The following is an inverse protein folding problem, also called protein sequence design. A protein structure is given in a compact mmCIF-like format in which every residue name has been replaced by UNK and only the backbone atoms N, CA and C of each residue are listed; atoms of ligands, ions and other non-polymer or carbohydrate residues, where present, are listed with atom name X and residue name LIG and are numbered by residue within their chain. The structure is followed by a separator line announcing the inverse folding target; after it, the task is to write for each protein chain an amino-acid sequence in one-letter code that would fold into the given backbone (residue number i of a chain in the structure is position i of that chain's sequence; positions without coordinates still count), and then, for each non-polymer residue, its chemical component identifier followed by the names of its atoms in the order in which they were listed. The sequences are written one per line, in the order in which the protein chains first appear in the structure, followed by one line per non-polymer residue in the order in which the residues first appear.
data_IF_099443236157
#
_entry.id   IF_099443236157
#
_cell.length_a   1.000
_cell.length_b   1.000
_cell.length_c   1.000
_cell.angle_alpha   90.00
_cell.angle_beta   90.00
_cell.angle_gamma   90.00
#
_symmetry.space_group_name_H-M   'P 1'
#
loop_
_entity.id
_entity.type
_entity.pdbx_description
1 polymer ?
#
# COMPACT_ATOMS: atom_id res chain seq x y z
N UNK A 1 12.33 48.44 -5.29
CA UNK A 1 11.66 47.19 -6.83
C UNK A 1 11.18 46.68 -5.84
N UNK A 2 9.98 46.59 -6.32
CA UNK A 2 9.10 45.33 -6.14
C UNK A 2 8.76 43.91 -6.59
N UNK A 3 9.14 42.90 -6.18
CA UNK A 3 9.48 41.74 -6.64
C UNK A 3 7.96 41.09 -7.38
N UNK A 4 8.23 41.19 -8.59
CA UNK A 4 6.60 40.56 -9.32
C UNK A 4 6.64 39.18 -9.18
N UNK A 5 4.96 39.34 -8.48
CA UNK A 5 4.26 37.99 -7.99
C UNK A 5 4.71 36.70 -9.17
N UNK A 6 5.26 35.30 -9.73
CA UNK A 6 4.95 34.86 -10.55
C UNK A 6 3.88 34.47 -10.82
N UNK A 7 3.19 34.87 -11.44
CA UNK A 7 1.70 34.14 -12.10
C UNK A 7 1.82 32.61 -12.05
N UNK A 8 1.42 31.60 -11.35
CA UNK A 8 1.66 30.25 -11.50
C UNK A 8 0.52 30.06 -11.96
N UNK A 9 0.92 29.11 -13.26
CA UNK A 9 -0.38 28.58 -14.61
C UNK A 9 -1.53 28.28 -14.05
N UNK A 10 -2.35 28.81 -14.58
CA UNK A 10 -3.85 28.17 -14.09
C UNK A 10 -4.10 26.33 -14.49
N UNK A 11 -2.90 25.87 -14.71
CA UNK A 11 -2.98 24.29 -14.85
C UNK A 11 -2.25 23.89 -13.37
N UNK A 12 -1.91 24.66 -12.71
CA UNK A 12 -1.00 24.65 -11.57
C UNK A 12 -2.46 24.38 -10.53
N UNK A 13 -3.24 25.55 -10.55
CA UNK A 13 -3.84 26.02 -9.89
C UNK A 13 -5.02 24.72 -9.39
N UNK A 14 -5.84 24.25 -10.83
CA UNK A 14 -6.54 23.18 -11.10
C UNK A 14 -5.92 22.40 -10.45
N UNK A 15 -4.47 21.63 -10.68
CA UNK A 15 -4.50 20.12 -10.28
C UNK A 15 -3.90 20.60 -8.62
N UNK A 16 -3.51 21.33 -8.20
CA UNK A 16 -3.38 21.87 -6.56
C UNK A 16 -4.72 21.88 -6.11
N UNK A 17 -5.98 22.44 -6.35
CA UNK A 17 -7.55 22.31 -5.97
C UNK A 17 -7.75 21.13 -5.67
N UNK A 18 -7.72 19.89 -7.50
CA UNK A 18 -7.55 18.86 -7.30
C UNK A 18 -7.42 17.94 -6.18
N UNK A 19 -5.95 18.17 -5.71
CA UNK A 19 -4.78 17.98 -4.99
C UNK A 19 -6.02 18.34 -3.11
N UNK A 20 -6.00 19.48 -3.47
CA UNK A 20 -6.80 19.47 -1.77
C UNK A 20 -8.02 19.11 -1.62
N UNK A 21 -8.76 18.94 -2.57
CA UNK A 21 -10.42 18.02 -2.78
C UNK A 21 -10.29 16.52 -2.44
N UNK A 22 -8.85 15.81 -3.16
CA UNK A 22 -8.85 14.49 -2.86
C UNK A 22 -8.55 13.94 -1.36
N UNK A 23 -7.45 15.43 -0.64
CA UNK A 23 -6.78 14.99 0.73
C UNK A 23 -7.79 15.37 1.71
N UNK A 24 -8.68 16.48 1.83
CA UNK A 24 -9.94 16.54 2.35
C UNK A 24 -10.83 15.74 2.18
N UNK A 25 -11.61 14.85 1.26
CA UNK A 25 -12.40 14.41 1.24
C UNK A 25 -11.72 12.75 1.74
N UNK A 26 -10.20 12.09 1.86
CA UNK A 26 -9.68 11.30 2.60
C UNK A 26 -9.39 11.15 4.26
N UNK A 27 -9.18 12.65 4.25
CA UNK A 27 -9.61 12.69 5.90
C UNK A 27 -10.98 13.00 6.65
N UNK A 28 -11.57 13.60 5.74
CA UNK A 28 -13.31 13.62 6.47
C UNK A 28 -13.93 12.20 6.68
N UNK A 29 -13.33 11.70 5.37
CA UNK A 29 -14.45 10.23 5.12
C UNK A 29 -13.13 9.07 6.58
N UNK A 30 -12.14 9.34 6.83
CA UNK A 30 -11.44 9.00 7.82
C UNK A 30 -12.23 8.93 8.93
N UNK A 31 -12.36 10.22 9.33
CA UNK A 31 -13.06 11.15 10.13
C UNK A 31 -14.55 10.48 10.78
N UNK A 32 -15.32 10.69 9.29
CA UNK A 32 -16.92 10.40 9.98
C UNK A 32 -16.86 9.09 9.94
N UNK A 33 -16.12 8.12 9.25
CA UNK A 33 -16.14 6.46 9.62
C UNK A 33 -15.91 6.44 11.71
N UNK A 34 -14.50 7.20 11.98
CA UNK A 34 -14.56 6.93 13.33
C UNK A 34 -15.54 7.20 14.42
N UNK A 35 -16.20 8.38 13.66
CA UNK A 35 -17.48 8.90 14.44
C UNK A 35 -18.97 8.39 14.20
N UNK A 36 -18.79 7.53 13.30
CA UNK A 36 -19.98 6.50 12.84
C UNK A 36 -19.70 5.26 13.67
N UNK A 37 -18.75 4.64 14.00
CA UNK A 37 -17.78 3.31 14.73
C UNK A 37 -18.19 3.46 16.23
N UNK A 38 -18.07 4.97 16.76
CA UNK A 38 -17.27 4.70 17.91
C UNK A 38 -18.82 6.02 18.37
N UNK A 39 -19.96 6.48 17.85
CA UNK A 39 -21.01 7.54 17.94
C UNK A 39 -22.33 6.52 18.21
N UNK A 40 -22.29 4.93 17.95
CA UNK A 40 -22.75 4.29 18.26
C UNK A 40 -22.96 3.32 19.64
N UNK A 41 -24.45 4.16 20.20
CA UNK A 41 -24.63 3.55 21.56
C UNK A 41 -24.61 1.85 21.90
N UNK A 42 -24.51 1.18 20.96
CA UNK A 42 -24.40 -0.33 21.19
C UNK A 42 -23.02 -1.03 21.81
N UNK A 43 -23.12 -1.59 22.71
CA UNK A 43 -21.58 -2.28 23.57
C UNK A 43 -21.18 -3.06 22.33
N UNK A 44 -19.85 -2.90 22.28
CA UNK A 44 -18.76 -3.85 21.27
C UNK A 44 -19.16 -5.00 21.07
N UNK A 45 -19.85 -6.00 20.38
CA UNK A 45 -19.52 -7.75 20.40
C UNK A 45 -18.48 -7.86 19.93
N UNK A 46 -17.48 -8.72 19.81
CA UNK A 46 -16.58 -9.01 19.47
C UNK A 46 -17.34 -9.74 18.39
N UNK A 47 -17.82 -10.81 18.29
CA UNK A 47 -18.89 -11.29 16.71
C UNK A 47 -18.86 -10.24 16.09
N UNK A 48 -19.59 -9.18 16.10
CA UNK A 48 -19.93 -8.32 15.30
C UNK A 48 -18.77 -7.30 14.52
N UNK A 49 -17.68 -7.80 15.33
CA UNK A 49 -15.95 -7.30 14.31
C UNK A 49 -16.10 -7.86 13.29
N UNK A 50 -16.59 -9.21 13.10
CA UNK A 50 -16.51 -10.25 11.59
C UNK A 50 -17.44 -9.87 11.04
N UNK A 51 -18.24 -9.17 11.13
CA UNK A 51 -19.55 -8.77 10.20
C UNK A 51 -19.23 -8.07 8.95
N UNK A 52 -19.33 -8.48 7.74
CA UNK A 52 -18.77 -8.57 6.40
C UNK A 52 -19.00 -6.78 6.00
N UNK A 53 -20.22 -6.41 6.86
CA UNK A 53 -20.08 -4.84 6.19
C UNK A 53 -19.04 -3.97 7.66
N UNK A 54 -18.63 -4.43 8.57
CA UNK A 54 -17.66 -4.02 9.46
C UNK A 54 -15.81 -4.00 8.54
N UNK A 55 -15.88 -5.44 8.04
CA UNK A 55 -15.07 -5.78 7.20
C UNK A 55 -14.41 -4.84 6.10
N UNK A 56 -16.07 -4.69 5.44
CA UNK A 56 -15.50 -4.24 3.87
C UNK A 56 -15.10 -2.08 4.69
N UNK A 57 -15.96 -1.95 5.67
CA UNK A 57 -15.99 -0.26 6.09
C UNK A 57 -14.27 -0.53 6.35
N UNK A 58 -13.89 -1.33 7.58
CA UNK A 58 -12.32 -1.34 7.76
C UNK A 58 -11.40 -1.83 7.10
N UNK A 59 -11.70 -2.21 5.73
CA UNK A 59 -10.84 -2.24 4.78
C UNK A 59 -10.81 -1.31 4.11
N UNK A 60 -11.70 -0.57 3.54
CA UNK A 60 -11.91 1.02 2.79
C UNK A 60 -11.17 1.84 4.03
N UNK A 61 -10.76 1.97 5.45
CA UNK A 61 -9.91 3.01 6.04
C UNK A 61 -8.88 2.44 6.16
N UNK A 62 -8.76 0.94 5.83
CA UNK A 62 -7.39 0.82 5.91
C UNK A 62 -6.51 0.99 4.54
N UNK A 63 -7.08 1.06 3.55
CA UNK A 63 -6.66 1.40 2.16
C UNK A 63 -6.35 2.80 2.03
N UNK A 64 -7.36 3.72 2.72
CA UNK A 64 -6.90 5.10 3.23
C UNK A 64 -5.44 5.73 3.89
N UNK A 65 -5.45 4.76 5.23
CA UNK A 65 -4.35 4.99 6.15
C UNK A 65 -3.23 4.57 5.13
N UNK A 66 -3.54 3.19 4.91
CA UNK A 66 -2.25 3.22 4.06
C UNK A 66 -1.84 3.69 2.69
N UNK A 67 -2.86 4.38 2.06
CA UNK A 67 -2.90 5.06 1.10
C UNK A 67 -1.89 6.39 0.89
N UNK A 68 -2.51 7.17 2.44
CA UNK A 68 -1.90 8.40 2.94
C UNK A 68 -0.47 8.34 3.24
N UNK A 69 0.43 7.49 4.06
CA UNK A 69 1.50 6.91 4.34
C UNK A 69 1.93 6.91 2.79
N UNK A 70 1.69 6.07 1.92
CA UNK A 70 2.56 5.67 0.82
C UNK A 70 2.53 6.83 0.28
N UNK A 71 1.57 8.14 0.14
CA UNK A 71 2.43 9.24 -0.98
C UNK A 71 2.56 9.77 0.32
N UNK A 72 2.40 10.10 1.34
CA UNK A 72 3.60 11.03 2.32
C UNK A 72 5.44 10.77 2.40
N UNK A 73 5.19 9.21 2.11
CA UNK A 73 6.70 8.78 1.79
C UNK A 73 7.10 9.27 0.58
N UNK A 74 6.82 8.95 -0.35
CA UNK A 74 6.65 9.14 -2.02
C UNK A 74 6.92 10.51 -1.82
N UNK A 75 6.58 11.35 -1.22
CA UNK A 75 6.47 12.71 -1.27
C UNK A 75 7.95 13.33 -0.51
N UNK A 76 8.19 13.13 0.15
CA UNK A 76 9.22 12.74 1.39
C UNK A 76 10.47 12.53 0.51
N UNK A 77 10.54 11.08 -0.45
CA UNK A 77 11.94 10.89 -1.41
C UNK A 77 11.78 11.99 -2.48
N UNK A 78 10.99 12.43 -3.12
CA UNK A 78 11.05 13.49 -3.67
C UNK A 78 11.57 14.89 -3.32
N UNK A 79 11.19 15.20 -2.09
CA UNK A 79 11.66 16.23 -1.14
C UNK A 79 13.39 15.98 -0.68
N UNK A 80 13.51 14.71 -1.02
CA UNK A 80 15.28 14.76 -0.55
C UNK A 80 15.71 14.80 -1.62
N UNK A 81 15.46 14.14 -2.82
CA UNK A 81 16.15 13.97 -4.25
C UNK A 81 16.30 15.48 -4.62
N UNK A 82 15.45 16.44 -4.76
CA UNK A 82 15.57 17.53 -4.94
C UNK A 82 16.45 18.42 -4.17
N UNK A 83 16.34 18.15 -2.56
CA UNK A 83 17.82 18.36 -1.76
C UNK A 83 19.02 18.25 -2.07
N UNK A 84 19.09 16.84 -2.64
CA UNK A 84 20.41 16.49 -2.52
C UNK A 84 21.11 17.09 -3.80
N UNK A 85 20.40 17.40 -5.20
CA UNK A 85 20.94 18.46 -6.16
C UNK A 85 21.12 19.61 -5.88
N UNK A 86 21.19 20.16 -4.23
CA UNK A 86 21.69 21.41 -3.67
C UNK A 86 22.77 21.04 -2.98
N UNK A 87 23.31 20.47 -2.26
CA UNK A 87 24.17 20.02 -1.52
C UNK A 87 25.56 19.80 -2.45
N UNK A 88 26.75 20.72 -1.97
CA UNK A 88 27.66 20.79 -2.69
C UNK A 88 28.58 19.62 -2.08
N UNK A 89 28.41 19.68 -0.56
CA UNK A 89 29.42 19.14 0.12
C UNK A 89 28.88 16.90 -0.12
N UNK A 90 30.02 16.51 -0.82
CA UNK A 90 29.46 15.08 -1.17
C UNK A 90 29.55 13.63 -0.23
N UNK A 91 29.63 14.09 1.01
CA UNK A 91 29.76 13.51 2.44
C UNK A 91 28.23 13.41 3.41
N UNK A 92 27.92 15.04 2.90
CA UNK A 92 26.65 15.48 3.11
C UNK A 92 25.36 14.41 2.32
N UNK A 93 25.70 14.83 1.11
CA UNK A 93 24.84 14.22 -0.01
C UNK A 93 24.72 12.95 -0.05
N UNK A 94 26.00 12.27 0.23
CA UNK A 94 25.92 10.57 0.47
C UNK A 94 24.78 9.93 1.28
N UNK A 95 24.64 10.79 2.67
CA UNK A 95 23.85 9.95 4.03
C UNK A 95 22.71 10.88 3.52
N UNK A 96 21.95 11.95 2.66
CA UNK A 96 20.62 11.88 2.16
C UNK A 96 20.64 11.03 1.11
N UNK A 97 21.54 10.49 0.30
CA UNK A 97 20.82 9.61 -0.75
C UNK A 97 20.47 8.42 -0.44
N UNK A 98 21.40 7.98 0.61
CA UNK A 98 20.76 6.67 1.69
C UNK A 98 19.60 6.51 1.88
N UNK A 99 19.13 7.72 2.60
CA UNK A 99 18.11 8.16 3.33
C UNK A 99 16.84 8.00 2.15
N UNK A 100 17.11 8.91 1.41
CA UNK A 100 16.22 8.72 -0.23
C UNK A 100 15.54 7.52 -0.61
N UNK A 101 16.83 6.49 -0.92
CA UNK A 101 17.10 4.95 -0.83
C UNK A 101 15.75 4.12 0.14
N UNK A 102 16.01 4.28 1.30
CA UNK A 102 15.66 3.55 2.51
C UNK A 102 13.78 4.30 2.15
N UNK A 103 13.45 5.37 2.24
CA UNK A 103 12.23 5.62 1.99
C UNK A 103 11.74 5.53 1.09
N UNK A 104 12.25 5.19 0.00
CA UNK A 104 11.86 4.44 -1.57
C UNK A 104 11.41 3.21 -0.93
N UNK A 105 12.24 2.35 -0.59
CA UNK A 105 11.87 0.95 0.19
C UNK A 105 10.84 1.26 0.61
N UNK A 106 10.80 1.63 2.01
CA UNK A 106 9.53 1.96 2.40
C UNK A 106 8.40 1.81 1.79
N UNK A 107 8.37 2.81 0.67
CA UNK A 107 7.28 3.45 0.03
C UNK A 107 7.03 2.47 -0.83
N UNK A 108 7.72 1.64 -1.20
CA UNK A 108 7.37 -0.17 -2.47
C UNK A 108 6.79 -0.83 -1.23
N UNK A 109 6.75 -0.93 0.18
CA UNK A 109 6.53 -2.14 1.10
C UNK A 109 4.98 -1.66 1.16
N UNK A 110 4.92 -0.55 2.05
CA UNK A 110 3.66 0.08 1.67
C UNK A 110 2.67 0.36 0.69
N UNK A 111 3.08 0.60 -0.60
CA UNK A 111 2.50 0.12 -1.43
C UNK A 111 1.88 -1.26 -1.77
N UNK A 112 3.06 -2.02 -1.63
CA UNK A 112 2.48 -3.55 -1.38
C UNK A 112 1.18 -3.79 -0.21
N UNK A 113 1.54 -2.92 0.68
CA UNK A 113 0.31 -3.65 1.98
C UNK A 113 -1.11 -2.69 1.32
N UNK A 114 -1.22 -1.68 0.79
CA UNK A 114 -2.11 -1.18 -0.01
C UNK A 114 -3.15 -2.18 -0.93
N UNK A 115 -2.07 -3.19 -1.35
CA UNK A 115 -2.99 -4.44 -2.14
C UNK A 115 -4.18 -5.14 -1.40
N UNK A 116 -4.08 -5.48 -0.15
CA UNK A 116 -4.33 -6.16 0.45
C UNK A 116 -5.87 -5.18 1.02
N UNK A 117 -5.92 -4.55 1.73
CA UNK A 117 -7.45 -4.04 1.32
C UNK A 117 -7.84 -3.53 -0.03
N UNK A 118 -7.22 -3.29 -0.76
CA UNK A 118 -7.96 -2.84 -1.90
C UNK A 118 -8.65 -4.35 -2.34
N UNK A 119 -7.84 -5.58 -2.10
CA UNK A 119 -8.95 -6.58 -2.63
C UNK A 119 -9.83 -7.30 -1.49
N UNK A 120 -9.81 -6.99 -0.77
CA UNK A 120 -10.81 -7.24 0.58
C UNK A 120 -11.98 -6.70 0.76
N UNK A 121 -12.10 -5.07 0.06
CA UNK A 121 -13.13 -4.34 -0.24
C UNK A 121 -13.67 -5.02 -2.02
N UNK A 122 -12.88 -5.36 -2.65
CA UNK A 122 -13.70 -6.34 -4.14
C UNK A 122 -14.52 -7.29 -3.16
N UNK A 123 -13.56 -8.46 -2.40
CA UNK A 123 -14.50 -9.53 -1.79
C UNK A 123 -15.49 -9.10 -0.89
N UNK A 124 -15.14 -8.47 -0.28
CA UNK A 124 -16.41 -7.96 0.57
C UNK A 124 -18.05 -7.31 -0.38
N UNK A 125 -17.53 -6.51 -1.08
CA UNK A 125 -18.58 -6.13 -1.55
C UNK A 125 -19.16 -6.78 -2.91
N UNK A 126 -18.34 -7.74 -3.19
CA UNK A 126 -19.33 -8.75 -4.21
C UNK A 126 -19.84 -9.61 -3.23
N UNK A 127 -19.83 -10.19 -1.67
CA UNK A 127 -20.26 -10.93 -1.10
C UNK A 127 -21.59 -10.13 -0.40
N UNK A 128 -21.62 -8.81 -0.14
CA UNK A 128 -22.77 -8.20 0.29
C UNK A 128 -23.64 -7.75 -0.85
N UNK A 129 -23.18 -7.86 -2.28
CA UNK A 129 -24.22 -7.51 -2.99
C UNK A 129 -25.27 -8.51 -4.03
N UNK A 130 -24.27 -9.96 -4.05
CA UNK A 130 -24.82 -10.68 -4.73
C UNK A 130 -24.99 -11.77 -3.91
N UNK A 131 -24.42 -12.36 -2.57
CA UNK A 131 -24.68 -13.37 -1.58
C UNK A 131 -25.72 -13.52 -0.07
N UNK A 132 -25.71 -12.02 0.25
CA UNK A 132 -26.41 -11.80 1.40
C UNK A 132 -27.38 -10.52 0.68
N UNK A 133 -28.68 -10.82 0.59
CA UNK A 133 -29.56 -9.92 0.17
C UNK A 133 -29.83 -8.42 1.22
N UNK A 134 -29.92 -7.15 0.32
CA UNK A 134 -29.34 -5.80 0.92
C UNK A 134 -30.36 -5.76 1.89
N UNK A 135 -30.09 -5.70 3.46
CA UNK A 135 -30.50 -5.52 4.20
C UNK A 135 -29.82 -4.46 5.43
N UNK A 136 -30.63 -3.34 5.02
CA UNK A 136 -30.14 -1.88 5.65
C UNK A 136 -28.80 -1.51 5.37
N UNK A 137 -28.43 -1.24 3.67
CA UNK A 137 -27.35 -0.74 3.22
C UNK A 137 -26.96 0.53 3.96
N UNK A 138 -26.32 1.73 4.37
CA UNK A 138 -26.18 2.20 5.60
C UNK A 138 -26.17 3.64 4.28
N UNK A 139 -25.33 3.38 3.38
CA UNK A 139 -25.23 4.24 1.83
C UNK A 139 -26.13 3.52 0.60
N UNK A 140 -27.57 4.07 0.43
CA UNK A 140 -28.25 3.78 -0.91
C UNK A 140 -27.18 2.71 -2.27
N UNK A 141 -27.94 2.66 -2.94
CA UNK A 141 -27.37 1.30 -4.15
C UNK A 141 -26.00 1.71 -4.74
N UNK A 142 -26.56 2.87 -5.03
CA UNK A 142 -25.21 3.77 -5.90
C UNK A 142 -24.32 4.15 -5.19
N UNK A 143 -23.85 4.54 -4.12
CA UNK A 143 -22.69 5.19 -3.32
C UNK A 143 -21.85 4.06 -3.40
N UNK A 144 -21.84 3.12 -3.02
CA UNK A 144 -20.67 1.85 -2.77
C UNK A 144 -19.98 1.73 -4.59
N UNK A 145 -20.80 1.93 -5.77
CA UNK A 145 -20.23 1.96 -6.86
C UNK A 145 -19.33 3.37 -7.23
N UNK A 146 -19.56 4.37 -6.61
CA UNK A 146 -18.53 5.50 -6.55
C UNK A 146 -17.76 5.09 -5.24
N UNK A 147 -18.16 4.35 -4.36
CA UNK A 147 -16.98 4.60 -3.29
C UNK A 147 -15.86 3.28 -4.30
N UNK A 148 -15.82 2.27 -4.96
CA UNK A 148 -15.42 1.19 -5.33
C UNK A 148 -14.94 1.98 -6.46
N UNK A 149 -15.38 2.88 -7.15
CA UNK A 149 -14.53 3.89 -7.95
C UNK A 149 -13.42 4.78 -7.88
N UNK A 150 -13.81 5.14 -6.92
CA UNK A 150 -12.79 6.30 -5.97
C UNK A 150 -11.42 4.98 -5.53
N UNK A 151 -11.48 4.11 -4.71
CA UNK A 151 -10.40 3.84 -4.51
C UNK A 151 -9.76 2.84 -5.96
N UNK A 152 -10.55 2.58 -6.85
CA UNK A 152 -9.54 2.62 -8.05
C UNK A 152 -9.42 3.61 -8.89
N UNK A 153 -9.35 4.55 -8.56
CA UNK A 153 -8.79 6.33 -9.13
C UNK A 153 -7.38 6.51 -7.90
N UNK A 154 -7.67 6.01 -6.91
CA UNK A 154 -6.54 6.09 -5.85
C UNK A 154 -5.76 5.37 -5.92
N UNK A 155 -5.90 4.02 -6.32
CA UNK A 155 -4.94 2.97 -6.74
C UNK A 155 -3.86 3.31 -7.97
N UNK A 156 -4.45 3.94 -8.78
CA UNK A 156 -3.70 4.31 -10.09
C UNK A 156 -3.35 5.61 -9.86
N UNK A 157 -3.54 6.48 -8.54
CA UNK A 157 -2.91 7.48 -8.37
C UNK A 157 -1.26 7.35 -7.94
N UNK A 158 -1.63 6.23 -6.81
CA UNK A 158 -0.13 5.94 -6.15
C UNK A 158 0.44 5.53 -7.27
N UNK A 159 0.32 3.91 -8.11
CA UNK A 159 0.98 3.56 -8.81
C UNK A 159 1.73 4.61 -9.96
N UNK A 160 0.93 5.74 -10.15
CA UNK A 160 1.45 6.85 -11.05
C UNK A 160 2.77 7.67 -10.30
N UNK A 161 2.36 7.86 -9.19
CA UNK A 161 3.47 8.65 -8.39
C UNK A 161 4.39 7.82 -8.03
N UNK A 162 4.09 6.22 -7.68
CA UNK A 162 5.57 5.47 -7.53
C UNK A 162 6.17 5.50 -9.11
N UNK A 163 5.93 4.84 -9.98
CA UNK A 163 6.77 5.46 -11.24
C UNK A 163 7.42 6.13 -11.45
N UNK A 164 6.60 7.54 -11.05
CA UNK A 164 7.72 9.25 -11.34
C UNK A 164 8.67 8.99 -10.54
N UNK A 165 8.44 8.58 -9.06
CA UNK A 165 9.39 8.52 -8.27
C UNK A 165 10.79 7.35 -8.37
N UNK A 166 9.99 6.25 -9.31
CA UNK A 166 11.04 5.06 -9.40
C UNK A 166 11.83 5.84 -10.25
N UNK A 167 11.72 6.59 -11.49
CA UNK A 167 12.36 7.59 -12.32
C UNK A 167 13.25 8.51 -12.29
N UNK A 168 13.00 9.57 -10.59
CA UNK A 168 13.56 9.84 -10.17
C UNK A 168 14.67 9.38 -9.66
N UNK A 169 14.35 8.68 -8.61
CA UNK A 169 15.37 7.99 -7.55
C UNK A 169 16.37 7.21 -8.58
N UNK A 170 15.92 5.81 -9.47
CA UNK A 170 17.19 5.47 -10.65
C UNK A 170 17.33 5.84 -11.58
N UNK A 171 16.93 7.21 -12.44
CA UNK A 171 17.27 7.40 -13.67
C UNK A 171 16.84 6.99 -14.75
N UNK A 172 16.06 6.00 -14.24
CA UNK A 172 14.99 5.33 -15.84
C UNK A 172 13.85 4.91 -15.62
N UNK A 173 13.07 4.62 -16.57
CA UNK A 173 11.55 4.54 -16.08
C UNK A 173 11.32 2.93 -15.98
N UNK A 174 10.81 2.54 -15.02
CA UNK A 174 10.21 1.12 -14.35
C UNK A 174 9.74 0.32 -15.89
N UNK A 175 9.86 -0.36 -16.84
CA UNK A 175 9.51 -1.49 -17.95
C UNK A 175 7.74 -1.47 -17.78
N UNK A 176 7.26 -1.42 -18.89
CA UNK A 176 5.71 -1.51 -18.69
C UNK A 176 5.60 -3.00 -19.01
N UNK A 177 5.93 -3.80 -19.63
CA UNK A 177 5.74 -4.92 -20.34
C UNK A 177 6.84 -6.40 -20.03
N UNK A 178 7.66 -5.98 -19.05
CA UNK A 178 9.06 -7.21 -19.21
C UNK A 178 8.28 -8.13 -18.31
N UNK A 179 9.00 -9.23 -18.76
CA UNK A 179 8.40 -10.50 -18.02
C UNK A 179 9.33 -10.64 -16.70
N UNK A 180 8.78 -11.53 -15.90
CA UNK A 180 9.56 -11.52 -14.40
C UNK A 180 11.24 -11.91 -14.51
N UNK A 181 11.94 -12.32 -15.82
CA UNK A 181 12.89 -12.46 -16.02
C UNK A 181 13.97 -10.74 -16.01
N UNK A 182 13.11 -10.56 -17.55
CA UNK A 182 13.53 -9.23 -17.77
C UNK A 182 13.48 -8.01 -16.76
N UNK A 183 12.54 -8.24 -15.41
CA UNK A 183 11.85 -6.94 -14.72
C UNK A 183 13.45 -7.50 -13.16
N UNK A 184 13.31 -8.59 -13.26
CA UNK A 184 14.40 -9.33 -12.61
C UNK A 184 15.78 -8.27 -12.58
N UNK A 185 16.23 -8.72 -13.86
CA UNK A 185 17.58 -8.54 -14.37
C UNK A 185 17.56 -6.58 -14.54
N UNK A 186 16.57 -5.74 -14.70
CA UNK A 186 16.47 -4.16 -14.63
C UNK A 186 16.49 -3.68 -13.21
N UNK A 187 15.54 -4.96 -12.67
CA UNK A 187 16.09 -4.27 -11.12
C UNK A 187 17.09 -4.49 -10.36
N UNK A 188 17.93 -5.61 -10.29
CA UNK A 188 19.71 -5.90 -10.56
C UNK A 188 19.90 -5.47 -11.46
N UNK A 189 20.21 -4.58 -12.16
CA UNK A 189 20.81 -3.79 -12.38
C UNK A 189 20.97 -1.96 -12.22
N UNK A 190 19.68 -2.09 -10.93
CA UNK A 190 19.93 -0.75 -10.04
C UNK A 190 20.42 -1.25 -8.71
N UNK A 191 21.07 -2.01 -8.47
CA UNK A 191 21.66 -2.71 -7.23
C UNK A 191 23.22 -2.30 -7.38
N UNK A 192 23.59 -2.35 -6.43
CA UNK A 192 25.20 -2.21 -5.97
C UNK A 192 25.34 -4.27 -5.81
N UNK A 193 26.42 -4.80 -5.67
CA UNK A 193 26.88 -5.78 -5.01
C UNK A 193 26.28 -6.36 -3.61
N UNK A 194 26.37 -5.67 -2.89
CA UNK A 194 26.29 -6.03 -1.36
C UNK A 194 24.52 -5.90 -1.64
N UNK A 195 24.40 -5.26 -1.85
CA UNK A 195 22.46 -5.17 -2.04
C UNK A 195 21.88 -6.35 -2.89
N UNK A 196 22.59 -6.33 -3.75
CA UNK A 196 22.01 -7.81 -4.78
C UNK A 196 22.34 -9.14 -3.56
N UNK A 197 23.57 -8.95 -3.42
CA UNK A 197 23.92 -10.41 -2.00
C UNK A 197 22.92 -10.46 -0.95
N UNK A 198 22.56 -9.48 -0.28
CA UNK A 198 21.38 -9.77 0.71
C UNK A 198 20.13 -9.78 -0.05
N UNK A 199 19.74 -9.48 -0.88
CA UNK A 199 18.49 -9.61 -1.79
C UNK A 199 18.07 -10.82 -1.96
N UNK A 200 19.24 -11.78 -2.74
CA UNK A 200 19.54 -13.00 -3.00
C UNK A 200 19.50 -14.30 -1.84
N UNK A 201 20.13 -13.20 -0.66
CA UNK A 201 20.10 -14.29 0.87
C UNK A 201 18.47 -14.24 1.08
N UNK A 202 17.99 -12.95 1.29
CA UNK A 202 16.87 -13.06 2.17
C UNK A 202 15.77 -13.76 1.15
N UNK A 203 15.52 -13.62 -0.25
CA UNK A 203 14.82 -14.18 -1.10
C UNK A 203 14.68 -15.41 -1.31
N UNK A 204 15.88 -15.87 -0.75
CA UNK A 204 16.32 -17.38 -1.06
C UNK A 204 15.78 -18.14 0.51
N UNK A 205 16.16 -17.28 1.44
CA UNK A 205 15.59 -17.54 2.70
C UNK A 205 14.00 -17.78 2.99
N UNK A 206 13.47 -16.63 2.02
CA UNK A 206 11.82 -16.78 2.13
C UNK A 206 11.39 -17.89 1.09
N UNK A 207 11.48 -18.60 0.19
CA UNK A 207 11.61 -19.39 -0.22
C UNK A 207 11.38 -20.67 -0.16
N UNK A 208 12.80 -20.79 0.53
CA UNK A 208 13.01 -22.09 1.52
C UNK A 208 12.02 -22.48 3.37
N UNK A 209 11.49 -20.92 3.64
CA UNK A 209 10.46 -21.28 4.40
C UNK A 209 9.23 -21.04 4.34
N UNK A 210 8.96 -20.66 3.00
CA UNK A 210 7.34 -20.75 2.71
C UNK A 210 7.52 -21.90 1.87
N UNK A 211 7.92 -22.26 1.15
CA UNK A 211 7.94 -24.11 0.89
C UNK A 211 8.01 -25.14 1.87
N UNK A 212 8.83 -24.85 2.86
CA UNK A 212 9.23 -26.49 3.41
C UNK A 212 8.31 -26.32 4.92
N UNK A 213 8.22 -24.76 5.41
CA UNK A 213 7.53 -24.69 6.72
C UNK A 213 6.61 -24.09 6.75
N UNK A 214 5.78 -22.84 6.12
CA UNK A 214 5.06 -22.28 6.58
C UNK A 214 3.55 -22.54 5.33
N UNK A 215 4.21 -23.20 4.16
CA UNK A 215 3.13 -23.63 3.27
C UNK A 215 2.41 -24.43 3.92
N UNK A 216 3.20 -26.36 4.50
CA UNK A 216 2.79 -27.22 5.07
C UNK A 216 1.80 -26.98 5.91
N UNK A 217 2.41 -26.06 6.94
CA UNK A 217 1.80 -26.20 8.16
C UNK A 217 0.70 -25.56 8.12
N UNK A 218 0.49 -24.20 6.79
CA UNK A 218 -0.87 -23.33 6.70
C UNK A 218 -2.16 -24.42 6.32
N UNK A 219 -1.59 -25.46 5.32
CA UNK A 219 -2.31 -26.42 5.02
C UNK A 219 -3.15 -27.00 6.26
N UNK A 220 -1.91 -27.50 6.83
CA UNK A 220 -2.52 -28.42 8.03
C UNK A 220 -3.76 -27.68 8.92
N UNK A 221 -3.20 -26.37 8.98
CA UNK A 221 -4.18 -25.45 10.42
C UNK A 221 -5.44 -25.50 9.10
N UNK A 222 -5.45 -24.97 7.98
CA UNK A 222 -6.44 -25.08 7.12
C UNK A 222 -7.48 -26.16 6.94
N UNK A 223 -6.75 -27.32 7.32
CA UNK A 223 -7.37 -28.35 7.31
C UNK A 223 -8.49 -28.80 8.32
N UNK A 224 -7.65 -28.18 9.66
CA UNK A 224 -8.08 -28.70 11.32
C UNK A 224 -9.09 -27.69 11.25
N UNK A 225 -8.92 -26.56 10.89
CA UNK A 225 -9.82 -25.03 10.97
C UNK A 225 -11.31 -25.55 10.52
N UNK A 226 -11.10 -26.07 8.73
CA UNK A 226 -12.52 -26.62 7.78
C UNK A 226 -13.31 -27.91 8.59
N UNK A 227 -12.50 -28.90 8.77
CA UNK A 227 -13.07 -29.39 9.26
C UNK A 227 -14.31 -29.20 10.96
N UNK A 228 -13.46 -28.36 11.58
CA UNK A 228 -14.16 -27.95 12.93
C UNK A 228 -15.05 -26.85 12.65
N UNK A 229 -15.38 -25.90 11.80
CA UNK A 229 -16.07 -24.60 11.86
C UNK A 229 -16.61 -25.28 9.86
N UNK A 230 -16.70 -26.01 9.11
CA UNK A 230 -17.44 -25.46 7.91
C UNK A 230 -17.40 -24.90 7.23
N UNK A 231 -15.86 -24.66 7.06
CA UNK A 231 -15.25 -23.69 6.27
C UNK A 231 -15.93 -22.48 5.72
N UNK A 232 -15.52 -21.01 6.17
CA UNK A 232 -16.00 -19.95 5.81
C UNK A 232 -14.71 -19.06 4.83
N UNK A 233 -15.11 -18.27 3.65
CA UNK A 233 -14.39 -17.63 3.05
C UNK A 233 -13.45 -16.56 3.44
N UNK A 234 -13.73 -16.49 4.80
CA UNK A 234 -12.55 -15.42 5.46
C UNK A 234 -11.62 -16.08 6.04
N UNK A 235 -11.65 -17.44 6.53
CA UNK A 235 -10.13 -18.22 7.02
C UNK A 235 -9.17 -18.32 5.66
N UNK A 236 -9.74 -18.50 4.14
CA UNK A 236 -8.84 -18.54 3.23
C UNK A 236 -8.37 -17.57 3.23
N UNK A 237 -8.76 -15.78 3.02
CA UNK A 237 -8.77 -14.36 2.77
C UNK A 237 -7.50 -14.57 4.32
N UNK A 238 -7.54 -14.55 5.43
CA UNK A 238 -6.55 -14.81 6.42
C UNK A 238 -5.50 -15.84 6.12
N UNK A 239 -5.75 -16.55 5.41
CA UNK A 239 -4.44 -17.57 5.15
C UNK A 239 -3.23 -16.77 4.07
N UNK A 240 -4.47 -16.44 3.15
CA UNK A 240 -3.37 -15.70 2.18
C UNK A 240 -2.71 -14.59 2.36
N UNK A 241 -3.94 -13.11 3.28
CA UNK A 241 -3.09 -12.55 3.90
C UNK A 241 -2.00 -12.79 5.05
N UNK A 242 -1.61 -13.33 5.50
CA UNK A 242 -0.12 -13.88 6.52
C UNK A 242 0.47 -14.03 5.37
N UNK A 243 0.53 -14.98 4.32
CA UNK A 243 1.55 -14.96 3.60
C UNK A 243 2.20 -14.59 2.64
N UNK A 244 0.91 -13.06 2.11
CA UNK A 244 0.87 -11.78 1.66
C UNK A 244 2.03 -10.65 2.35
N UNK A 245 1.95 -11.12 3.84
CA UNK A 245 2.04 -10.05 5.10
C UNK A 245 4.07 -10.41 5.01
N UNK A 246 4.08 -11.45 4.84
CA UNK A 246 5.12 -12.49 5.40
C UNK A 246 5.99 -12.11 4.69
N UNK A 247 5.77 -12.23 3.17
CA UNK A 247 6.33 -11.87 1.87
C UNK A 247 7.23 -10.08 1.68
N UNK A 248 6.26 -9.38 1.80
CA UNK A 248 6.38 -7.83 2.79
C UNK A 248 7.42 -7.90 3.68
N UNK A 249 6.91 -8.56 4.76
CA UNK A 249 8.50 -8.05 5.55
C UNK A 249 9.65 -8.70 5.07
N UNK A 250 9.87 -9.87 4.69
CA UNK A 250 10.78 -10.35 3.54
C UNK A 250 11.61 -8.70 2.90
N UNK A 251 11.05 -8.31 2.21
CA UNK A 251 11.31 -7.19 1.50
C UNK A 251 12.05 -6.03 2.76
N UNK A 252 11.28 -6.20 3.69
CA UNK A 252 11.48 -5.09 4.90
C UNK A 252 12.68 -4.89 5.13
N UNK A 253 13.35 -6.81 5.85
CA UNK A 253 14.51 -7.19 6.13
C UNK A 253 15.44 -6.39 5.25
N UNK A 254 15.62 -6.45 3.93
CA UNK A 254 16.65 -6.42 3.06
C UNK A 254 16.78 -5.09 3.27
N UNK A 255 15.76 -4.09 2.97
CA UNK A 255 15.95 -2.49 3.20
C UNK A 255 16.62 -2.13 4.47
N UNK A 256 15.88 -2.71 5.52
CA UNK A 256 16.40 -2.37 7.04
C UNK A 256 17.96 -2.33 7.29
N UNK A 257 18.53 -3.87 6.48
CA UNK A 257 20.08 -4.96 6.42
C UNK A 257 21.08 -4.15 5.29
N UNK A 258 20.77 -2.96 4.67
CA UNK A 258 21.49 -2.32 3.94
C UNK A 258 21.56 -1.63 4.20
N UNK A 259 20.35 -0.84 4.25
CA UNK A 259 20.50 0.79 4.77
C UNK A 259 20.82 1.01 6.18
N UNK A 260 21.97 0.15 6.75
CA UNK A 260 21.64 0.53 8.13
C UNK A 260 23.06 1.67 8.36
N UNK A 261 22.28 2.72 8.46
CA UNK A 261 22.65 4.09 9.55
C UNK A 261 22.21 4.04 10.39
#
# INVERSE_FOLDING_TARGET
MKKQQQERSDRYRFWRNVGIITVSGLIGGVIGFLTGMFGSEKPLEIQSFFSKELLLLGSVVFFLVVFLITMALLMRVRKLHYKLLQIEDDDEAYHYDIQKEKLYGLATIFKGIMILPYFFVIIFYIQLMYLDKPTAFIFGPFTMLYLFLALIVLFFLVSIFYRKTFNLVYGKPIPRNADAKEMREFMMSMMDEAEKQISYEENFEVVVKLSNYILPSLLLALLLIGVAFKTDILLALFVVSILYIYILISQYKITKRYYKE
#
